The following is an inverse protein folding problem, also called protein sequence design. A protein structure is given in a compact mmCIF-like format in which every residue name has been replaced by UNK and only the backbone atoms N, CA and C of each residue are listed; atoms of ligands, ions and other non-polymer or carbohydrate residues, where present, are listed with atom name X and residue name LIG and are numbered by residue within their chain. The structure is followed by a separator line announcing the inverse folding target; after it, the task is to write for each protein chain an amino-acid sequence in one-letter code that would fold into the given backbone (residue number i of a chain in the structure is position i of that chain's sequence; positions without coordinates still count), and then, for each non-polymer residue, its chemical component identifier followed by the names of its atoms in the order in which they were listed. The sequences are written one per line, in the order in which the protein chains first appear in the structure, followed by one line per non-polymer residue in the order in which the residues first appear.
data_IF_574111461053
#
_entry.id   IF_574111461053
#
_cell.length_a   1.000
_cell.length_b   1.000
_cell.length_c   1.000
_cell.angle_alpha   90.00
_cell.angle_beta   90.00
_cell.angle_gamma   90.00
#
_symmetry.space_group_name_H-M   'P 1'
#
loop_
_entity.id
_entity.type
_entity.pdbx_description
1 polymer ?
#
# COMPACT_ATOMS: atom_id res chain seq x y z
N UNK A 1 -9.82 10.64 -8.56
CA UNK A 1 -10.40 10.29 -7.42
C UNK A 1 -11.00 11.54 -6.20
N UNK A 2 -9.78 11.69 -5.52
CA UNK A 2 -10.14 12.74 -4.24
C UNK A 2 -11.16 13.73 -4.72
N UNK A 3 -10.68 14.77 -6.13
CA UNK A 3 -11.51 15.80 -6.62
C UNK A 3 -13.05 15.34 -6.98
N UNK A 4 -13.12 14.08 -7.56
CA UNK A 4 -14.09 13.60 -7.84
C UNK A 4 -15.41 13.64 -6.56
N UNK A 5 -14.43 12.93 -5.61
CA UNK A 5 -14.66 12.51 -4.09
C UNK A 5 -15.80 13.88 -3.51
N UNK A 6 -15.53 15.26 -4.12
CA UNK A 6 -15.88 16.78 -3.68
C UNK A 6 -14.60 17.43 -2.56
N UNK A 7 -13.11 16.69 -2.36
CA UNK A 7 -12.00 17.63 -1.86
C UNK A 7 -11.32 18.64 -2.77
N UNK A 8 -10.94 19.26 -2.11
CA UNK A 8 -10.42 20.54 -2.78
C UNK A 8 -8.83 19.70 -3.19
N UNK A 9 -8.53 20.10 -4.25
CA UNK A 9 -6.85 19.75 -4.65
C UNK A 9 -6.12 20.10 -3.92
N UNK A 10 -5.60 20.90 -2.50
CA UNK A 10 -4.96 21.33 -1.78
C UNK A 10 -4.54 20.38 -1.18
N UNK A 11 -6.08 19.55 -0.10
CA UNK A 11 -6.65 18.50 0.19
C UNK A 11 -5.63 17.01 -0.15
N UNK A 12 -5.63 16.68 -1.47
CA UNK A 12 -5.56 16.04 -2.35
C UNK A 12 -3.87 15.58 -2.60
N UNK A 13 -3.80 17.26 -2.66
CA UNK A 13 -2.15 17.03 -2.90
C UNK A 13 -1.45 16.56 -1.24
N UNK A 14 -2.01 17.70 0.14
CA UNK A 14 -1.32 17.38 1.37
C UNK A 14 -1.53 15.57 1.45
N UNK A 15 -2.80 14.84 1.39
CA UNK A 15 -2.76 13.73 1.64
C UNK A 15 -1.46 12.79 0.56
N UNK A 16 -1.22 13.02 -0.06
CA UNK A 16 -0.52 12.91 -1.60
C UNK A 16 0.94 12.80 -0.37
N UNK A 17 0.96 14.13 0.14
CA UNK A 17 2.42 14.51 0.44
C UNK A 17 3.11 13.59 2.15
N UNK A 18 1.49 13.69 3.30
CA UNK A 18 1.45 13.33 4.60
C UNK A 18 1.06 12.05 4.51
N UNK A 19 0.70 11.04 3.18
CA UNK A 19 0.66 9.87 3.09
C UNK A 19 0.77 9.27 2.03
N UNK A 20 2.18 8.52 1.85
CA UNK A 20 2.64 8.11 0.61
C UNK A 20 2.56 6.84 0.79
N UNK A 21 1.33 6.34 0.51
CA UNK A 21 1.37 4.74 0.85
C UNK A 21 -0.33 4.83 -0.34
N UNK A 22 0.40 4.25 -1.51
CA UNK A 22 -0.31 4.25 -2.90
C UNK A 22 -1.82 3.98 -2.39
N UNK A 23 -1.41 2.28 -2.10
CA UNK A 23 -2.85 1.78 -1.57
C UNK A 23 -3.88 2.35 -0.11
N UNK A 24 -2.92 2.92 0.32
CA UNK A 24 -3.78 3.53 1.90
C UNK A 24 -4.18 5.27 1.32
N UNK A 25 -3.57 5.54 0.57
CA UNK A 25 -3.79 6.85 -0.15
C UNK A 25 -5.58 6.70 -0.57
N UNK A 26 -5.34 5.39 -1.42
CA UNK A 26 -7.23 5.58 -2.07
C UNK A 26 -7.90 4.66 -1.28
N UNK A 27 -7.25 3.88 -0.14
CA UNK A 27 -8.20 3.36 0.90
C UNK A 27 -8.72 4.31 1.80
N UNK A 28 -8.04 5.21 1.79
CA UNK A 28 -8.30 6.62 2.70
C UNK A 28 -9.15 7.26 2.19
N UNK A 29 -9.26 7.86 1.09
CA UNK A 29 -9.80 8.65 0.17
C UNK A 29 -11.34 7.66 -0.03
N UNK A 30 -11.90 6.83 -0.26
CA UNK A 30 -12.56 5.70 -0.07
C UNK A 30 -13.50 6.36 1.15
N UNK A 31 -12.81 6.11 2.52
CA UNK A 31 -13.58 6.01 3.63
C UNK A 31 -14.26 7.73 3.92
N UNK A 32 -12.80 8.43 3.50
CA UNK A 32 -13.28 9.92 4.04
C UNK A 32 -14.51 10.44 2.95
N UNK A 33 -14.54 9.51 1.97
CA UNK A 33 -15.91 10.06 0.73
C UNK A 33 -17.01 9.57 1.26
N UNK A 34 -17.33 8.38 1.91
CA UNK A 34 -18.39 7.75 2.56
C UNK A 34 -18.59 7.97 3.90
N UNK A 35 -17.75 9.07 5.02
CA UNK A 35 -18.26 9.74 6.18
C UNK A 35 -17.78 8.42 6.84
N UNK A 36 -17.04 7.66 6.74
CA UNK A 36 -16.55 6.42 8.01
C UNK A 36 -16.12 6.76 9.09
N UNK A 37 -16.21 6.51 10.07
CA UNK A 37 -15.67 6.85 11.13
C UNK A 37 -14.09 6.48 11.57
N UNK A 38 -13.36 7.96 12.21
CA UNK A 38 -11.69 8.07 12.54
C UNK A 38 -11.30 6.52 12.86
N UNK A 39 -11.68 5.77 13.64
CA UNK A 39 -11.07 4.37 14.55
C UNK A 39 -11.15 3.58 13.24
N UNK A 40 -11.96 3.76 12.00
CA UNK A 40 -12.09 2.25 11.25
C UNK A 40 -10.96 2.84 10.12
N UNK A 41 -10.86 4.03 9.86
CA UNK A 41 -9.95 4.87 9.01
C UNK A 41 -8.62 4.81 9.82
N UNK A 42 -8.25 4.71 10.89
CA UNK A 42 -6.89 4.74 11.42
C UNK A 42 -6.31 3.34 11.64
N UNK A 43 -7.46 1.94 12.02
CA UNK A 43 -7.39 0.93 11.63
C UNK A 43 -7.07 0.10 9.97
N UNK A 44 -8.39 0.40 9.45
CA UNK A 44 -8.26 0.22 8.04
C UNK A 44 -6.16 0.87 7.58
N UNK A 45 -5.92 2.11 7.64
CA UNK A 45 -4.16 2.45 7.09
C UNK A 45 -3.56 1.65 7.88
N UNK A 46 -3.73 1.54 9.41
CA UNK A 46 -2.54 0.76 9.90
C UNK A 46 -2.31 -0.97 9.33
N UNK A 47 -3.27 -1.64 8.75
CA UNK A 47 -3.48 -2.83 8.20
C UNK A 47 -3.12 -2.91 7.08
N UNK A 48 -3.58 -2.30 5.76
CA UNK A 48 -3.40 -1.71 5.04
C UNK A 48 -1.95 -1.61 4.82
N UNK A 49 -1.01 -0.62 5.67
CA UNK A 49 0.29 -0.35 5.65
C UNK A 49 1.41 -1.00 6.57
N UNK A 50 0.53 -2.17 7.65
CA UNK A 50 1.67 -3.03 8.22
C UNK A 50 2.90 -3.84 7.38
N UNK A 51 2.30 -3.95 6.14
CA UNK A 51 3.80 -4.29 5.41
C UNK A 51 4.77 -3.57 5.06
N UNK A 52 4.81 -2.08 4.99
CA UNK A 52 5.66 -1.22 5.25
C UNK A 52 6.32 -1.36 6.60
N UNK A 53 5.64 -1.33 7.60
CA UNK A 53 6.39 -1.93 8.72
C UNK A 53 7.30 -2.78 8.68
N UNK A 54 7.02 -4.53 8.55
CA UNK A 54 7.76 -5.41 8.10
C UNK A 54 8.91 -5.39 7.02
N UNK A 55 8.90 -4.38 5.70
CA UNK A 55 9.62 -3.82 5.14
C UNK A 55 10.55 -3.25 5.67
N UNK A 56 10.34 -2.13 6.44
CA UNK A 56 11.22 -1.37 7.17
C UNK A 56 12.10 -1.93 7.92
N UNK A 57 11.60 -2.87 8.69
CA UNK A 57 12.42 -3.92 9.72
C UNK A 57 13.71 -4.46 8.67
N UNK A 58 13.31 -4.96 7.77
CA UNK A 58 14.41 -5.80 7.00
C UNK A 58 14.87 -4.47 6.60
N UNK A 59 14.55 -3.87 6.32
CA UNK A 59 15.67 -2.70 5.51
C UNK A 59 16.89 -1.86 6.06
N UNK A 60 16.03 -2.50 7.63
CA UNK A 60 16.68 -1.74 9.42
C UNK A 60 17.92 -2.63 9.41
N UNK A 61 18.21 -3.80 9.07
CA UNK A 61 19.14 -5.27 9.74
C UNK A 61 20.20 -4.87 8.61
N UNK A 62 19.75 -4.03 7.53
CA UNK A 62 21.07 -3.75 6.18
C UNK A 62 21.30 -2.12 6.32
N UNK A 63 20.58 -1.60 7.15
CA UNK A 63 21.04 -0.59 7.25
C UNK A 63 22.38 -0.08 8.26
N UNK A 64 23.56 0.62 7.48
CA UNK A 64 24.73 1.27 7.99
C UNK A 64 24.63 2.13 9.45
N UNK A 65 25.42 2.42 10.37
CA UNK A 65 25.65 3.28 10.97
C UNK A 65 25.76 4.34 10.75
N UNK A 66 26.01 4.48 9.49
CA UNK A 66 25.42 6.11 8.82
C UNK A 66 23.75 6.79 9.34
N UNK A 67 23.02 5.73 9.57
CA UNK A 67 21.43 5.75 9.14
C UNK A 67 21.44 5.92 11.30
N UNK A 68 21.10 7.14 11.91
CA UNK A 68 21.01 7.08 12.76
C UNK A 68 19.52 7.05 13.11
N UNK A 69 18.64 6.92 14.57
CA UNK A 69 17.11 6.95 14.70
C UNK A 69 16.38 7.70 13.54
N UNK A 70 16.96 9.39 13.58
CA UNK A 70 16.40 10.40 12.72
C UNK A 70 16.64 9.93 11.83
N UNK A 71 17.54 9.45 11.06
CA UNK A 71 17.23 9.46 9.84
C UNK A 71 16.64 8.41 9.33
N UNK A 72 16.48 7.10 9.90
CA UNK A 72 15.98 5.69 10.50
C UNK A 72 14.32 6.22 9.95
N UNK A 73 13.91 6.86 11.38
CA UNK A 73 12.73 7.50 10.83
C UNK A 73 11.99 8.05 9.67
N UNK A 74 12.76 8.66 9.03
CA UNK A 74 12.43 9.64 7.89
C UNK A 74 12.89 8.59 6.67
N UNK A 75 13.64 7.99 6.83
CA UNK A 75 13.63 6.79 5.76
C UNK A 75 12.37 5.55 5.66
N UNK A 76 11.91 5.17 7.03
CA UNK A 76 10.49 4.54 7.13
C UNK A 76 9.64 5.27 6.36
N UNK A 77 9.44 6.34 6.28
CA UNK A 77 8.01 7.47 6.08
C UNK A 77 8.48 6.83 4.64
N UNK A 78 9.63 7.12 3.87
CA UNK A 78 10.09 7.22 2.01
C UNK A 78 9.84 5.75 1.99
N UNK A 79 9.40 4.51 2.74
CA UNK A 79 9.67 3.42 1.97
C UNK A 79 8.41 3.15 1.63
N UNK A 80 8.24 2.32 0.07
CA UNK A 80 7.75 2.10 -0.81
C UNK A 80 7.44 0.54 -1.38
N UNK A 81 6.94 0.09 -2.05
CA UNK A 81 6.84 -1.13 -2.35
C UNK A 81 8.38 -1.28 -3.47
N UNK A 82 8.43 -0.13 -4.29
CA UNK A 82 9.16 0.20 -5.23
C UNK A 82 10.92 0.59 -4.65
N UNK A 83 10.95 0.76 -3.83
CA UNK A 83 11.96 1.41 -3.01
C UNK A 83 12.64 -0.05 -2.67
N UNK A 84 11.92 -0.39 -1.65
CA UNK A 84 11.70 -1.64 -1.04
C UNK A 84 12.74 -3.14 -2.10
N UNK A 85 12.24 -2.93 -3.35
CA UNK A 85 12.63 -3.91 -3.98
C UNK A 85 13.84 -3.64 -4.74
N UNK A 86 13.90 -2.38 -4.65
CA UNK A 86 15.20 -1.66 -5.07
C UNK A 86 16.41 -2.20 -4.14
N UNK A 87 15.79 -1.72 -2.63
CA UNK A 87 16.55 -1.33 -1.47
C UNK A 87 17.15 -2.85 -1.30
N UNK A 88 15.94 -4.09 -1.13
CA UNK A 88 16.39 -5.12 -0.86
C UNK A 88 17.36 -5.96 -1.81
N UNK A 89 17.49 -5.43 -2.81
CA UNK A 89 18.64 -6.24 -4.06
C UNK A 89 19.57 -6.06 -4.04
N UNK A 90 20.47 -4.84 -2.84
CA UNK A 90 21.59 -4.29 -2.54
C UNK A 90 22.41 -5.35 -1.88
N UNK A 91 23.44 -5.90 -2.40
CA UNK A 91 24.39 -6.71 -1.43
C UNK A 91 25.13 -6.24 -0.21
N UNK A 92 25.43 -4.73 -0.38
CA UNK A 92 25.95 -4.11 0.97
C UNK A 92 25.09 -3.06 1.30
N UNK A 93 25.68 -2.77 2.46
CA UNK A 93 24.77 -1.89 3.56
C UNK A 93 24.05 -0.44 3.11
N UNK A 94 22.59 -0.21 3.30
CA UNK A 94 22.20 1.02 3.17
C UNK A 94 22.32 2.00 3.63
N UNK A 95 23.43 3.40 3.14
CA UNK A 95 23.67 4.06 3.42
C UNK A 95 22.75 5.62 3.48
N UNK A 96 23.06 6.45 3.96
CA UNK A 96 21.83 7.42 4.57
C UNK A 96 21.23 7.87 2.55
N UNK A 97 22.44 8.54 1.99
CA UNK A 97 22.64 9.70 0.45
C UNK A 97 22.27 8.44 -0.01
N UNK A 98 21.98 6.83 -0.50
CA UNK A 98 21.83 6.78 -1.05
C UNK A 98 20.03 6.01 -1.42
N UNK A 99 19.57 6.04 0.10
CA UNK A 99 17.93 6.15 0.69
C UNK A 99 17.60 7.46 0.20
N UNK A 100 18.09 8.55 0.51
CA UNK A 100 17.50 9.98 0.19
C UNK A 100 17.12 10.18 -1.13
N UNK A 101 18.47 9.79 -1.95
CA UNK A 101 18.41 9.68 -3.67
C UNK A 101 17.16 8.37 -3.91
N UNK A 102 17.06 7.40 -3.30
CA UNK A 102 16.23 6.34 -3.92
C UNK A 102 14.88 6.93 -3.43
N UNK A 103 14.25 7.63 -2.42
CA UNK A 103 13.10 7.94 -2.14
C UNK A 103 12.82 9.52 -2.85
N UNK A 104 13.79 10.17 -2.84
CA UNK A 104 12.90 11.65 -3.52
C UNK A 104 12.60 11.71 -4.97
N UNK A 105 12.97 10.83 -5.55
CA UNK A 105 12.57 10.56 -7.30
C UNK A 105 11.03 10.28 -7.10
N UNK A 106 10.93 9.17 -6.41
CA UNK A 106 8.96 8.59 -6.74
C UNK A 106 8.78 9.49 -5.27
N UNK A 107 9.04 10.12 -4.37
CA UNK A 107 8.54 11.16 -3.84
C UNK A 107 7.67 12.60 -4.22
N UNK A 108 8.44 13.15 -5.16
CA UNK A 108 8.18 13.90 -6.11
C UNK A 108 7.59 14.06 -7.32
N UNK A 109 7.53 12.71 -7.70
CA UNK A 109 6.88 12.21 -9.05
C UNK A 109 5.57 11.90 -8.31
N UNK A 110 5.27 11.27 -7.16
CA UNK A 110 4.29 10.49 -6.71
C UNK A 110 3.02 12.31 -6.43
N UNK A 111 3.69 13.20 -5.73
CA UNK A 111 3.28 14.58 -5.07
C UNK A 111 2.73 15.59 -6.51
N UNK A 112 3.64 15.45 -7.23
CA UNK A 112 3.45 16.37 -9.10
C UNK A 112 2.63 15.55 -9.77
N UNK A 113 2.37 14.34 -9.56
CA UNK A 113 1.54 13.30 -10.32
C UNK A 113 0.22 13.82 -9.86
N UNK A 114 0.18 13.79 -8.21
CA UNK A 114 -1.37 14.17 -7.50
C UNK A 114 -1.93 15.42 -8.42
N UNK A 115 -0.68 16.26 -7.85
CA UNK A 115 -1.44 17.68 -8.66
C UNK A 115 -1.92 17.64 -10.04
N UNK A 116 -0.89 17.42 -10.57
CA UNK A 116 -1.30 17.30 -12.45
C UNK A 116 -2.24 16.43 -12.49
N UNK A 117 -2.85 15.61 -11.76
CA UNK A 117 -3.74 14.50 -12.19
C UNK A 117 -5.05 15.25 -11.26
N UNK A 118 -4.91 15.89 -10.47
CA UNK A 118 -6.01 17.25 -9.77
C UNK A 118 -6.34 17.67 -10.58
N UNK A 119 -5.66 18.90 -11.25
CA UNK A 119 -5.97 19.48 -12.32
C UNK A 119 -6.33 19.28 -13.81
N UNK A 120 -5.56 18.30 -14.33
CA UNK A 120 -5.93 17.57 -15.01
C UNK A 120 -7.49 16.71 -15.06
N UNK A 121 -7.71 16.43 -13.81
CA UNK A 121 -9.28 15.57 -13.13
C UNK A 121 -10.40 16.37 -14.06
N UNK A 122 -10.14 17.62 -13.81
CA UNK A 122 -11.65 18.69 -14.11
C UNK A 122 -11.48 19.29 -15.51
N UNK A 123 -10.65 18.45 -16.45
CA UNK A 123 -10.29 18.64 -17.96
C UNK A 123 -10.40 17.54 -18.64
N UNK A 124 -10.28 16.23 -17.81
CA UNK A 124 -10.06 15.14 -19.12
C UNK A 124 -11.50 14.36 -19.42
N UNK A 125 -12.26 13.95 -20.14
CA UNK A 125 -13.32 12.97 -20.29
C UNK A 125 -13.50 12.23 -19.65
N UNK A 126 -14.59 11.66 -19.10
CA UNK A 126 -14.84 10.78 -18.30
C UNK A 126 -14.00 9.45 -18.74
N UNK A 127 -14.05 9.01 -19.77
CA UNK A 127 -13.86 7.72 -20.34
C UNK A 127 -12.18 7.33 -20.07
N UNK A 128 -11.50 8.87 -19.95
CA UNK A 128 -9.85 8.78 -19.65
C UNK A 128 -10.06 8.72 -18.59
N UNK A 129 -10.59 9.61 -17.72
CA UNK A 129 -10.48 8.95 -15.93
C UNK A 129 -10.61 7.58 -15.77
N UNK A 130 -11.62 7.35 -16.56
CA UNK A 130 -11.97 5.86 -15.94
C UNK A 130 -10.83 4.60 -16.82
N UNK A 131 -10.00 4.96 -17.66
CA UNK A 131 -9.09 4.14 -17.72
C UNK A 131 -7.51 4.56 -16.92
N UNK A 132 -7.88 5.81 -16.06
CA UNK A 132 -6.26 5.75 -15.35
C UNK A 132 -6.75 5.12 -13.96
N UNK A 133 -7.81 5.33 -13.61
CA UNK A 133 -8.29 4.37 -12.84
C UNK A 133 -7.76 2.74 -12.67
N UNK A 134 -8.27 2.25 -13.70
CA UNK A 134 -7.44 1.14 -13.69
C UNK A 134 -6.04 0.75 -13.80
N UNK A 135 -5.73 1.59 -14.31
CA UNK A 135 -3.78 1.86 -14.01
C UNK A 135 -3.09 1.20 -12.95
N UNK A 136 -4.30 1.28 -11.81
CA UNK A 136 -3.46 1.20 -10.41
C UNK A 136 -4.20 -0.64 -10.06
N UNK A 137 -4.88 -0.95 -10.12
CA UNK A 137 -5.52 -2.18 -9.85
C UNK A 137 -4.39 -3.03 -10.74
N UNK A 138 -3.91 -2.13 -12.34
CA UNK A 138 -3.26 -3.16 -12.89
C UNK A 138 -1.86 -3.64 -12.09
N UNK A 139 -1.16 -2.51 -11.70
CA UNK A 139 0.16 -1.99 -10.73
C UNK A 139 -0.02 -3.29 -9.63
N UNK A 140 -1.10 -3.02 -8.62
CA UNK A 140 -1.69 -4.46 -7.77
C UNK A 140 -1.20 -5.61 -8.53
N UNK A 141 -1.64 -5.74 -9.14
CA UNK A 141 -1.87 -7.15 -9.78
C UNK A 141 -0.08 -7.10 -10.56
N UNK A 142 0.25 -6.46 -10.76
CA UNK A 142 1.91 -6.67 -11.65
C UNK A 142 3.30 -6.74 -10.11
N UNK A 143 2.58 -5.65 -9.44
CA UNK A 143 3.40 -6.54 -7.97
C UNK A 143 3.08 -7.93 -7.22
N UNK A 144 1.98 -8.17 -7.42
CA UNK A 144 1.97 -9.76 -6.28
C UNK A 144 1.78 -10.70 -7.47
N UNK A 145 2.02 -11.07 -9.12
CA UNK A 145 2.00 -11.88 -9.53
C UNK A 145 3.11 -12.58 -9.64
N UNK A 146 4.69 -12.13 -9.83
CA UNK A 146 5.63 -12.52 -9.59
C UNK A 146 5.93 -13.35 -8.26
N UNK A 147 5.60 -13.20 -6.73
CA UNK A 147 5.74 -13.60 -5.78
C UNK A 147 4.83 -15.05 -5.74
N UNK A 148 2.92 -14.53 -6.27
CA UNK A 148 2.80 -16.19 -6.57
C UNK A 148 2.98 -16.49 -7.61
N UNK A 149 3.39 -16.61 -8.61
CA UNK A 149 4.24 -17.63 -9.13
C UNK A 149 5.64 -18.44 -8.63
N UNK A 150 6.04 -17.70 -7.73
CA UNK A 150 7.07 -18.39 -7.09
C UNK A 150 6.84 -19.16 -5.59
N UNK A 151 5.77 -19.20 -5.07
CA UNK A 151 5.13 -19.62 -3.67
C UNK A 151 3.87 -19.79 -3.72
N UNK A 152 3.61 -21.18 -4.08
CA UNK A 152 2.35 -21.92 -3.97
C UNK A 152 1.57 -21.31 -2.44
N UNK A 153 2.55 -20.88 -1.40
CA UNK A 153 1.36 -20.66 0.01
C UNK A 153 1.01 -18.97 -0.22
N UNK A 154 1.78 -18.07 -0.85
CA UNK A 154 1.34 -17.00 -0.95
C UNK A 154 0.29 -16.67 -2.19
N UNK A 155 0.25 -17.97 -3.19
CA UNK A 155 -0.50 -17.98 -4.48
C UNK A 155 -1.88 -18.09 -3.60
N UNK A 156 -1.95 -18.91 -2.73
CA UNK A 156 -3.20 -19.38 -1.96
C UNK A 156 -4.07 -18.49 -0.85
N UNK A 157 -2.81 -17.58 -0.45
CA UNK A 157 -3.15 -16.51 0.58
C UNK A 157 -3.69 -15.79 -0.01
N UNK A 158 -3.47 -15.56 -1.34
CA UNK A 158 -3.72 -14.63 -2.71
C UNK A 158 -5.44 -15.05 -2.73
N UNK A 159 -5.44 -16.58 -3.15
CA UNK A 159 -7.02 -16.76 -3.48
C UNK A 159 -8.17 -16.56 -2.61
N UNK A 160 -7.67 -16.99 -1.16
CA UNK A 160 -8.62 -16.91 -0.12
C UNK A 160 -8.98 -15.45 0.22
N UNK A 161 -7.85 -14.58 0.22
CA UNK A 161 -8.25 -13.12 -0.05
C UNK A 161 -9.28 -12.57 -0.53
N UNK A 162 -9.28 -12.98 -1.72
CA UNK A 162 -10.20 -13.00 -3.37
C UNK A 162 -11.44 -13.49 -3.00
N UNK A 163 -11.51 -14.68 -2.37
CA UNK A 163 -12.69 -15.50 -1.72
C UNK A 163 -13.12 -14.49 -0.96
N UNK A 164 -12.70 -14.64 0.02
CA UNK A 164 -13.16 -13.53 1.16
C UNK A 164 -13.84 -12.08 0.51
N UNK A 165 -12.78 -11.75 0.12
CA UNK A 165 -13.50 -10.31 -0.25
C UNK A 165 -14.80 -10.47 -1.01
N UNK A 166 -14.95 -11.60 -1.89
CA UNK A 166 -16.07 -11.65 -3.00
C UNK A 166 -16.99 -11.53 -2.11
N UNK A 167 -17.38 -12.80 -0.86
CA UNK A 167 -18.41 -12.77 -0.10
C UNK A 167 -18.24 -11.81 0.74
N UNK A 168 -17.37 -10.90 1.11
CA UNK A 168 -18.20 -9.63 1.90
C UNK A 168 -18.94 -8.73 1.12
N UNK A 169 -18.63 -8.85 -0.10
CA UNK A 169 -19.19 -8.05 -1.46
C UNK A 169 -20.56 -8.60 -2.04
N UNK A 170 -20.61 -9.60 -1.97
CA UNK A 170 -21.48 -10.10 -2.75
C UNK A 170 -22.87 -11.37 -1.35
N UNK A 171 -22.13 -11.19 -0.41
CA UNK A 171 -23.12 -12.01 0.41
C UNK A 171 -24.20 -11.10 1.07
N UNK A 172 -25.34 -11.16 0.99
CA UNK A 172 -26.76 -11.01 1.76
C UNK A 172 -26.24 -10.99 3.49
N UNK A 173 -26.66 -9.96 3.78
CA UNK A 173 -26.45 -9.60 5.14
C UNK A 173 -25.08 -9.20 5.92
N UNK A 174 -23.82 -9.56 5.34
CA UNK A 174 -22.45 -9.13 5.12
C UNK A 174 -22.03 -8.28 4.62
N UNK A 175 -22.46 -7.51 3.68
CA UNK A 175 -22.61 -6.16 2.43
C UNK A 175 -22.47 -5.20 3.64
N UNK A 176 -23.29 -5.30 4.60
CA UNK A 176 -23.54 -4.05 5.21
C UNK A 176 -22.37 -3.87 6.18
N UNK A 177 -21.09 -3.92 6.38
CA UNK A 177 -20.00 -4.02 6.70
C UNK A 177 -19.21 -2.98 5.79
N UNK A 178 -18.78 -1.83 6.50
CA UNK A 178 -18.22 -1.04 6.13
C UNK A 178 -16.66 -1.64 5.16
N UNK A 179 -16.18 -1.28 4.11
CA UNK A 179 -15.11 -1.59 3.14
C UNK A 179 -13.87 -1.78 4.21
N UNK A 180 -13.65 -0.91 5.09
CA UNK A 180 -12.89 -0.53 6.32
C UNK A 180 -12.38 -1.85 6.54
N UNK A 181 -13.04 -2.61 7.49
CA UNK A 181 -13.73 -3.54 8.15
C UNK A 181 -13.73 -4.83 7.04
N UNK A 182 -14.34 -4.73 6.12
CA UNK A 182 -13.77 -6.13 5.16
C UNK A 182 -12.60 -6.43 4.88
N UNK A 183 -11.46 -4.88 4.27
CA UNK A 183 -10.47 -4.96 4.45
C UNK A 183 -9.42 -6.21 5.39
N UNK A 184 -9.34 -5.36 6.74
CA UNK A 184 -9.40 -6.22 7.70
C UNK A 184 -9.29 -7.49 8.26
N UNK A 185 -10.82 -7.86 8.10
CA UNK A 185 -11.09 -9.06 8.31
C UNK A 185 -10.18 -10.05 7.04
N UNK A 186 -10.29 -9.94 5.92
CA UNK A 186 -9.72 -10.40 4.89
C UNK A 186 -8.17 -10.42 4.99
N UNK A 187 -7.66 -9.80 5.29
CA UNK A 187 -6.01 -9.70 5.42
C UNK A 187 -5.73 -10.14 6.91
N UNK A 188 -6.40 -10.03 8.44
CA UNK A 188 -6.14 -10.92 9.14
C UNK A 188 -6.60 -12.47 8.81
N UNK A 189 -7.64 -12.81 8.23
CA UNK A 189 -7.58 -13.94 8.31
C UNK A 189 -7.21 -14.91 7.11
N UNK A 190 -6.64 -14.41 5.96
CA UNK A 190 -6.17 -14.99 5.13
C UNK A 190 -4.57 -15.15 5.59
N UNK A 191 -4.04 -14.36 6.47
CA UNK A 191 -2.57 -14.30 6.44
C UNK A 191 -2.32 -15.29 7.77
N UNK A 192 -3.60 -15.42 8.37
CA UNK A 192 -3.48 -16.60 9.50
C UNK A 192 -3.96 -17.82 8.93
N UNK A 193 -4.37 -18.30 8.09
CA UNK A 193 -4.73 -19.39 7.41
C UNK A 193 -3.30 -19.75 6.55
N UNK A 194 -3.01 -18.65 5.91
CA UNK A 194 -1.70 -18.95 5.62
C UNK A 194 -0.44 -19.61 6.28
N UNK A 195 -0.58 -18.67 7.74
CA UNK A 195 0.28 -18.80 8.72
C UNK A 195 -0.02 -20.36 9.20
N UNK A 196 -0.94 -21.26 9.28
CA UNK A 196 -1.30 -22.40 10.21
C UNK A 196 -0.80 -23.43 8.92
N UNK A 197 -1.55 -23.41 7.60
CA UNK A 197 -1.17 -23.95 7.18
C UNK A 197 -0.26 -24.29 6.09
N UNK A 198 0.87 -23.12 6.10
CA UNK A 198 2.09 -23.12 5.90
C UNK A 198 3.25 -22.52 6.36
N UNK A 199 3.73 -23.01 7.14
CA UNK A 199 4.60 -22.18 8.55
C UNK A 199 5.92 -22.65 7.97
N UNK A 200 6.59 -21.46 8.07
CA UNK A 200 7.98 -21.49 7.28
C UNK A 200 9.08 -22.39 8.26
N UNK A 201 9.36 -23.58 7.49
CA UNK A 201 10.67 -24.27 8.29
C UNK A 201 11.77 -23.57 8.29
N UNK A 202 12.06 -23.01 10.07
CA UNK A 202 13.39 -22.56 10.45
C UNK A 202 14.28 -23.73 9.63
N UNK A 203 15.22 -22.97 8.93
CA UNK A 203 16.60 -23.83 8.79
C UNK A 203 17.03 -24.15 9.78
N UNK A 204 17.17 -25.27 10.50
CA UNK A 204 18.42 -25.94 10.99
C UNK A 204 19.89 -25.49 10.45
N UNK A 205 20.48 -24.73 11.17
CA UNK A 205 21.99 -24.57 11.34
C UNK A 205 22.10 -25.97 11.64
#
# INVERSE_FOLDING_TARGET
MAVNSGLPVWISVLISMTNLTSAGQFAGIGLIACGAPYIEMALTQLIINLRYALMSLSLSQKADKSLNILHRMITAFGITDEIFAVASGKAHDIGKSYMYGLITAPYLGWSTGTLLGAIAGNILPGSVSAALNIALYSMFIAIIIPPAKKSKPVLLVIAISVVLSTIFEFAPYINRLSNGFAIIICAVTASFLGAVFFPVKEATE
#
